data_IF_072957775713
#
_entry.id   IF_072957775713
#
_cell.length_a   1.000
_cell.length_b   1.000
_cell.length_c   1.000
_cell.angle_alpha   90.00
_cell.angle_beta   90.00
_cell.angle_gamma   90.00
#
_symmetry.space_group_name_H-M   'P 1'
#
loop_
_entity.id
_entity.type
_entity.pdbx_description
1 polymer ?
#
# COMPACT_ATOMS: atom_id res chain seq x y z
N UNK A 1 46.68 19.92 7.63
CA UNK A 1 45.10 20.01 8.30
C UNK A 1 43.99 19.63 7.42
N UNK A 2 43.54 18.85 6.83
CA UNK A 2 42.44 18.20 6.37
C UNK A 2 40.78 18.21 6.86
N UNK A 3 40.44 19.21 6.80
CA UNK A 3 39.18 19.35 7.16
C UNK A 3 38.22 18.35 6.99
N UNK A 4 37.73 17.57 8.02
CA UNK A 4 36.82 16.57 7.88
C UNK A 4 35.01 17.57 7.56
N UNK A 5 34.51 16.62 6.59
CA UNK A 5 33.41 17.99 6.20
C UNK A 5 32.53 17.02 5.23
N UNK A 6 32.62 16.03 5.47
CA UNK A 6 31.27 14.54 4.61
C UNK A 6 30.91 14.34 6.20
N UNK A 7 29.88 14.73 6.92
CA UNK A 7 28.36 13.74 6.05
C UNK A 7 27.06 14.60 6.29
N UNK A 8 26.80 15.76 6.46
CA UNK A 8 25.66 16.01 6.79
C UNK A 8 24.19 15.55 5.87
N UNK A 9 24.87 15.11 4.33
CA UNK A 9 23.74 14.98 3.25
C UNK A 9 23.22 13.92 3.22
N UNK A 10 23.70 12.70 3.84
CA UNK A 10 23.54 11.70 3.89
C UNK A 10 22.06 10.99 4.37
N UNK A 11 21.53 12.13 5.35
CA UNK A 11 20.43 11.79 6.05
C UNK A 11 19.03 12.14 5.00
N UNK A 12 19.76 13.22 4.07
CA UNK A 12 18.67 13.78 2.85
C UNK A 12 18.14 13.37 1.71
N UNK A 13 18.81 11.93 1.36
CA UNK A 13 18.08 11.14 0.53
C UNK A 13 16.88 9.95 1.04
N UNK A 14 17.17 9.80 2.22
CA UNK A 14 16.56 8.91 2.70
C UNK A 14 14.89 9.49 2.66
N UNK A 15 14.15 10.74 2.20
CA UNK A 15 13.54 11.39 2.22
C UNK A 15 13.14 11.96 0.90
N UNK A 16 14.06 11.55 -0.41
CA UNK A 16 13.65 12.12 -1.60
C UNK A 16 13.26 11.06 -2.47
N UNK A 17 13.06 9.77 -1.80
CA UNK A 17 12.32 8.55 -2.60
C UNK A 17 10.93 8.56 -2.68
N UNK A 18 10.10 9.42 -1.70
CA UNK A 18 8.90 9.70 -1.25
C UNK A 18 8.02 10.20 -2.61
N UNK A 19 8.04 10.00 -3.77
CA UNK A 19 7.14 10.28 -4.79
C UNK A 19 5.60 10.80 -4.26
N UNK A 20 5.60 12.32 -4.77
CA UNK A 20 4.61 12.88 -4.53
C UNK A 20 2.83 12.28 -4.85
N UNK A 21 2.35 12.05 -4.39
CA UNK A 21 0.60 11.41 -4.24
C UNK A 21 0.54 12.10 -5.49
N UNK A 22 0.17 11.37 -6.55
CA UNK A 22 -0.43 11.79 -7.69
C UNK A 22 -1.96 12.79 -7.71
N UNK A 23 -2.09 13.89 -8.01
CA UNK A 23 -3.16 14.97 -8.29
C UNK A 23 -4.02 14.84 -8.77
N UNK A 24 -5.19 13.68 -9.38
CA UNK A 24 -5.99 13.49 -10.63
C UNK A 24 -6.75 11.93 -10.29
N UNK A 25 -7.27 11.81 -9.10
CA UNK A 25 -8.34 10.60 -8.53
C UNK A 25 -9.40 11.08 -7.80
N UNK A 26 -10.08 11.98 -7.87
CA UNK A 26 -10.96 12.99 -7.18
C UNK A 26 -12.08 12.09 -7.29
N UNK A 27 -13.17 11.39 -7.48
CA UNK A 27 -14.01 10.60 -7.57
C UNK A 27 -14.04 9.11 -7.21
N UNK A 28 -14.22 8.29 -6.01
CA UNK A 28 -14.20 6.86 -5.42
C UNK A 28 -13.08 6.33 -5.32
N UNK A 29 -12.10 7.01 -4.77
CA UNK A 29 -10.79 6.18 -3.82
C UNK A 29 -10.93 6.26 -2.73
N UNK A 30 -10.92 5.11 -1.66
CA UNK A 30 -10.85 5.30 -0.28
C UNK A 30 -9.29 5.66 0.21
N UNK A 31 -8.66 6.54 0.19
CA UNK A 31 -7.53 6.34 1.21
C UNK A 31 -7.28 5.09 2.71
N UNK A 32 -6.20 4.59 2.71
CA UNK A 32 -6.05 3.23 3.88
C UNK A 32 -4.89 3.82 4.26
N UNK A 33 -3.91 4.60 4.03
CA UNK A 33 -2.43 5.40 4.40
C UNK A 33 -2.52 5.94 4.52
N UNK A 34 -2.73 7.25 5.37
CA UNK A 34 -2.55 8.69 5.26
C UNK A 34 -1.02 9.20 5.37
N UNK A 35 -0.38 8.14 5.80
CA UNK A 35 1.26 8.84 5.94
C UNK A 35 2.15 8.96 4.81
N UNK A 36 1.44 7.97 3.92
CA UNK A 36 2.46 7.57 2.24
C UNK A 36 1.10 8.12 1.32
N UNK A 37 -0.01 8.17 1.51
CA UNK A 37 -1.29 8.63 1.12
C UNK A 37 -1.62 7.33 -0.43
N UNK A 38 -1.81 6.44 0.42
CA UNK A 38 -1.82 5.17 -0.43
C UNK A 38 -3.30 4.90 -0.15
N UNK A 39 -3.88 4.65 -1.38
CA UNK A 39 -5.57 4.60 -1.76
C UNK A 39 -5.71 2.62 -1.46
N UNK A 40 -7.19 2.39 -1.82
CA UNK A 40 -7.86 1.31 -1.83
C UNK A 40 -7.56 0.42 -3.10
N UNK A 41 -7.12 1.51 -4.12
CA UNK A 41 -7.20 1.11 -5.72
C UNK A 41 -5.33 0.77 -5.56
N UNK A 42 -4.95 1.46 -5.08
CA UNK A 42 -3.34 1.22 -5.18
C UNK A 42 -3.00 -0.23 -5.08
N UNK A 43 -4.03 -0.48 -3.40
CA UNK A 43 -3.77 -1.67 -3.02
C UNK A 43 -4.21 -2.55 -3.92
N UNK A 44 -5.30 -2.54 -4.47
CA UNK A 44 -5.93 -3.41 -5.68
C UNK A 44 -5.33 -3.90 -6.57
N UNK A 45 -4.68 -2.76 -7.43
CA UNK A 45 -3.28 -2.58 -8.44
C UNK A 45 -2.30 -3.56 -7.35
N UNK A 46 -1.43 -2.99 -6.94
CA UNK A 46 -0.45 -3.76 -6.33
C UNK A 46 -0.31 -5.33 -6.15
N UNK A 47 -1.91 -5.80 -5.89
CA UNK A 47 -2.60 -7.29 -5.56
C UNK A 47 -2.45 -7.49 -6.90
N UNK A 48 -2.97 -7.65 -8.06
CA UNK A 48 -3.09 -7.47 -9.37
C UNK A 48 -1.77 -7.81 -10.11
N UNK A 49 -0.95 -6.45 -9.61
CA UNK A 49 0.62 -7.01 -10.35
C UNK A 49 1.27 -8.09 -9.27
N UNK A 50 0.71 -9.23 -8.52
CA UNK A 50 0.93 -10.25 -7.87
C UNK A 50 1.74 -9.74 -6.55
N UNK A 51 1.38 -8.75 -5.46
CA UNK A 51 1.58 -8.87 -4.31
C UNK A 51 0.88 -9.40 -2.96
N UNK A 52 1.32 -10.78 -3.19
CA UNK A 52 0.71 -11.89 -1.94
C UNK A 52 0.99 -11.52 -0.52
N UNK A 53 1.68 -10.47 -0.22
CA UNK A 53 2.38 -9.92 1.37
C UNK A 53 2.34 -8.45 1.79
N UNK A 54 1.78 -8.33 3.03
CA UNK A 54 2.19 -6.95 3.49
C UNK A 54 3.29 -6.15 3.60
N UNK A 55 4.38 -7.03 3.53
CA UNK A 55 5.88 -6.96 3.40
C UNK A 55 6.47 -5.96 1.96
N UNK A 56 5.93 -7.28 0.99
CA UNK A 56 6.16 -6.11 -0.30
C UNK A 56 4.54 -5.67 -0.88
N UNK A 57 3.59 -5.28 -0.13
CA UNK A 57 2.99 -4.47 -0.28
C UNK A 57 3.07 -2.72 0.19
N UNK A 58 4.44 -2.92 2.00
CA UNK A 58 5.03 -1.78 2.23
C UNK A 58 6.33 -1.33 1.43
N UNK A 59 6.78 -2.40 0.75
CA UNK A 59 8.24 -2.43 0.02
C UNK A 59 7.53 -1.15 -1.82
N UNK A 60 6.07 -2.00 -2.27
CA UNK A 60 5.57 -0.87 -3.10
C UNK A 60 5.42 0.30 -3.05
N UNK A 61 4.16 0.17 -2.27
CA UNK A 61 3.48 1.76 -2.26
C UNK A 61 4.17 2.45 -0.70
N UNK A 62 4.57 1.81 0.26
CA UNK A 62 5.16 2.25 1.26
C UNK A 62 3.96 2.09 2.41
N UNK A 63 2.73 1.30 2.54
CA UNK A 63 1.75 1.56 3.02
C UNK A 63 2.48 0.83 4.66
N UNK A 64 2.15 1.74 5.36
CA UNK A 64 2.28 1.19 7.31
C UNK A 64 3.91 1.13 7.67
N UNK A 65 4.57 1.74 6.28
CA UNK A 65 6.05 2.22 7.03
C UNK A 65 6.25 3.08 8.18
N UNK A 66 5.16 3.81 8.15
CA UNK A 66 5.27 4.68 9.15
C UNK A 66 4.80 4.71 10.29
N UNK A 67 3.41 5.36 10.56
CA UNK A 67 2.90 4.91 12.23
C UNK A 67 2.21 3.22 12.45
N UNK A 68 2.19 2.25 10.67
CA UNK A 68 1.90 1.02 10.80
C UNK A 68 0.10 0.82 11.56
N UNK A 69 -0.43 2.16 11.50
CA UNK A 69 -2.23 1.88 11.91
C UNK A 69 -3.30 1.48 10.29
N UNK A 70 -2.06 1.25 9.54
CA UNK A 70 -3.34 0.81 8.29
C UNK A 70 -2.89 -0.83 7.84
N UNK A 71 -2.08 -1.61 8.61
CA UNK A 71 -1.33 -2.52 7.83
C UNK A 71 -2.55 -3.39 8.51
N UNK A 72 -3.39 -3.43 9.52
CA UNK A 72 -4.47 -4.27 9.90
C UNK A 72 -5.57 -4.57 8.36
N UNK A 73 -5.66 -2.96 8.18
CA UNK A 73 -6.65 -2.75 6.93
C UNK A 73 -6.53 -3.14 5.71
N UNK A 74 -5.14 -2.78 5.11
CA UNK A 74 -4.76 -2.96 4.30
C UNK A 74 -4.46 -5.03 4.42
N UNK A 75 -3.88 -5.46 5.18
CA UNK A 75 -3.71 -6.70 5.29
C UNK A 75 -5.29 -7.29 4.82
N UNK A 76 -6.37 -6.99 5.22
CA UNK A 76 -8.02 -7.17 4.74
C UNK A 76 -8.17 -7.22 3.30
N UNK A 77 -8.07 -5.54 3.07
CA UNK A 77 -8.14 -5.14 1.61
C UNK A 77 -7.51 -6.27 0.38
N UNK A 78 -6.01 -6.76 0.95
CA UNK A 78 -5.28 -7.50 0.07
C UNK A 78 -6.14 -8.80 0.21
N UNK A 79 -6.04 -9.01 1.21
CA UNK A 79 -6.84 -10.91 1.42
C UNK A 79 -8.30 -10.57 0.70
N UNK A 80 -8.84 -9.61 0.61
CA UNK A 80 -10.44 -9.48 0.30
C UNK A 80 -10.09 -9.13 -1.56
N UNK A 81 -8.99 -8.78 -2.28
CA UNK A 81 -8.61 -8.40 -3.41
C UNK A 81 -7.88 -9.79 -3.92
N UNK A 82 -7.36 -10.72 -3.08
CA UNK A 82 -7.42 -11.76 -3.73
C UNK A 82 -8.66 -13.18 -3.48
N UNK A 83 -8.80 -12.68 -2.69
CA UNK A 83 -10.36 -13.73 -2.48
C UNK A 83 -11.37 -13.36 -3.26
N UNK A 84 -11.40 -11.89 -4.16
CA UNK A 84 -12.16 -11.52 -5.17
C UNK A 84 -11.96 -11.94 -6.87
N UNK A 85 -10.88 -12.52 -6.66
CA UNK A 85 -9.71 -13.01 -7.46
C UNK A 85 -10.36 -14.47 -8.10
N UNK A 86 -11.29 -15.47 -6.62
CA UNK A 86 -11.43 -16.78 -6.32
C UNK A 86 -12.82 -17.23 -7.42
N UNK A 87 -13.39 -16.20 -7.58
CA UNK A 87 -14.70 -16.52 -8.07
C UNK A 87 -15.87 -15.74 -8.91
N UNK A 88 -15.56 -16.09 -10.31
CA UNK A 88 -17.34 -15.65 -11.21
C UNK A 88 -18.03 -16.54 -10.97
N UNK A 89 -18.39 -16.40 -9.67
CA UNK A 89 -20.49 -17.19 -9.88
C UNK A 89 -21.16 -16.32 -9.58
N UNK A 90 -22.22 -15.78 -10.54
CA UNK A 90 -22.64 -15.60 -10.67
C UNK A 90 -23.95 -16.26 -10.20
N UNK A 91 -25.27 -16.00 -9.58
CA UNK A 91 -26.00 -17.31 -8.72
C UNK A 91 -25.72 -18.17 -7.80
N UNK A 92 -24.97 -18.17 -6.91
CA UNK A 92 -25.06 -18.88 -5.51
C UNK A 92 -25.52 -18.20 -4.54
N UNK A 93 -26.94 -18.64 -4.05
CA UNK A 93 -27.33 -18.10 -3.15
C UNK A 93 -26.69 -19.04 -1.79
N UNK A 94 -27.11 -18.41 -0.74
CA UNK A 94 -26.67 -19.52 0.74
C UNK A 94 -25.25 -20.18 0.71
N UNK A 95 -24.05 -19.99 1.08
CA UNK A 95 -23.07 -20.26 1.93
C UNK A 95 -22.95 -19.98 2.76
N UNK A 96 -23.84 -20.57 4.02
CA UNK A 96 -23.53 -20.27 5.55
C UNK A 96 -22.06 -20.56 5.73
N UNK A 97 -21.80 -19.87 6.55
CA UNK A 97 -20.39 -20.25 7.55
C UNK A 97 -21.04 -21.05 8.90
N UNK A 98 -20.54 -21.99 8.58
CA UNK A 98 -20.91 -23.32 9.90
C UNK A 98 -19.35 -23.45 11.06
#
# INVERSE_FOLDING_TARGET
MINVGIDTYSRLRCNQSRSPPDRQHLTDTVYVCICNGVTDHQIREAAENGCASLAELTMRTGCGSNCGSCLEMAGDLLSQAHASRALPLPMLGFASAA
#
